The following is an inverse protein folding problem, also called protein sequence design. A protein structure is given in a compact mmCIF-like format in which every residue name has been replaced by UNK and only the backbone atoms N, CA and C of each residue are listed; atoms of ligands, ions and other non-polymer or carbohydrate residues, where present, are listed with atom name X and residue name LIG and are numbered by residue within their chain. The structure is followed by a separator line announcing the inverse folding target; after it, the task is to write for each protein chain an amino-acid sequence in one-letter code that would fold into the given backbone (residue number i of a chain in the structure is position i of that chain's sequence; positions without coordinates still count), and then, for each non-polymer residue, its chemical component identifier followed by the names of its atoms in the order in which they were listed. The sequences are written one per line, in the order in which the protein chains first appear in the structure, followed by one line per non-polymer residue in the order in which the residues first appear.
data_IF_521279936879
#
_entry.id   IF_521279936879
#
_cell.length_a   1.000
_cell.length_b   1.000
_cell.length_c   1.000
_cell.angle_alpha   90.00
_cell.angle_beta   90.00
_cell.angle_gamma   90.00
#
_symmetry.space_group_name_H-M   'P 1'
#
loop_
_entity.id
_entity.type
_entity.pdbx_description
1 polymer ?
#
# COMPACT_ATOMS: atom_id res chain seq x y z
N UNK A 1 4.62 -4.76 18.67
CA UNK A 1 4.92 -4.39 17.47
C UNK A 1 4.74 -5.58 16.57
N UNK A 2 3.93 -5.44 15.45
CA UNK A 2 3.53 -6.75 14.54
C UNK A 2 4.98 -6.33 13.69
N UNK A 3 5.59 -7.81 13.38
CA UNK A 3 6.44 -7.97 12.14
C UNK A 3 6.21 -7.20 10.94
N UNK A 4 5.32 -7.10 10.55
CA UNK A 4 4.77 -5.59 9.44
C UNK A 4 5.46 -3.87 9.46
N UNK A 5 4.28 -3.92 10.62
CA UNK A 5 4.52 -2.59 11.07
C UNK A 5 6.03 -2.28 10.92
N UNK A 6 6.54 -3.29 11.90
CA UNK A 6 8.39 -3.06 11.95
C UNK A 6 8.88 -3.18 10.47
N UNK A 7 8.17 -3.74 9.89
CA UNK A 7 9.08 -3.94 8.28
C UNK A 7 8.76 -2.69 7.07
N UNK A 8 7.69 -2.11 7.17
CA UNK A 8 6.89 -0.93 7.12
C UNK A 8 7.74 0.39 7.29
N UNK A 9 8.08 0.50 8.71
CA UNK A 9 9.18 1.98 9.17
C UNK A 9 10.06 1.59 9.08
N UNK A 10 11.32 0.10 8.51
CA UNK A 10 12.66 -0.18 7.73
C UNK A 10 12.46 0.52 6.45
N UNK A 11 11.09 0.16 5.86
CA UNK A 11 11.02 0.74 4.63
C UNK A 11 10.67 1.88 4.25
N UNK A 12 10.23 2.74 5.42
CA UNK A 12 10.06 4.28 4.86
C UNK A 12 11.19 5.25 5.30
N UNK A 13 11.73 4.19 6.34
CA UNK A 13 12.73 5.35 7.32
C UNK A 13 14.39 5.40 6.44
N UNK A 14 14.46 4.43 5.61
CA UNK A 14 15.63 4.34 4.53
C UNK A 14 16.13 5.49 3.89
N UNK A 15 14.54 6.28 3.56
CA UNK A 15 14.60 7.28 2.54
C UNK A 15 14.19 8.41 2.64
N UNK A 16 13.45 8.24 3.75
CA UNK A 16 13.05 9.84 4.50
C UNK A 16 14.55 10.26 4.82
N UNK A 17 15.04 11.80 4.78
CA UNK A 17 16.17 12.24 5.20
C UNK A 17 16.51 11.63 7.04
N UNK A 18 18.04 11.55 6.85
CA UNK A 18 18.47 11.01 8.33
C UNK A 18 18.44 11.51 9.72
N UNK A 19 17.65 12.93 9.39
CA UNK A 19 17.36 13.90 10.81
C UNK A 19 16.11 13.41 10.88
N UNK A 20 14.95 12.18 9.90
CA UNK A 20 13.93 11.74 10.33
C UNK A 20 13.77 10.41 10.91
N UNK A 21 14.80 9.63 10.73
CA UNK A 21 14.88 8.58 11.66
C UNK A 21 14.66 8.23 12.94
N UNK A 22 15.19 9.25 13.77
CA UNK A 22 14.96 9.28 15.26
C UNK A 22 13.33 9.27 15.71
N UNK A 23 12.20 9.72 14.35
CA UNK A 23 11.23 9.48 14.85
C UNK A 23 9.95 8.19 14.12
N UNK A 24 11.06 7.22 13.45
CA UNK A 24 10.44 5.99 12.97
C UNK A 24 8.97 6.39 12.66
N UNK A 25 8.37 7.00 11.20
CA UNK A 25 6.87 7.60 11.30
C UNK A 25 6.55 6.97 10.03
N UNK A 26 5.79 6.04 10.38
CA UNK A 26 5.13 5.43 9.75
C UNK A 26 3.85 5.84 9.51
N UNK A 27 2.72 5.65 9.56
CA UNK A 27 1.26 6.11 9.55
C UNK A 27 0.77 4.90 10.63
N UNK A 28 -0.32 5.25 11.26
CA UNK A 28 -0.99 3.53 11.90
C UNK A 28 -1.07 2.54 11.29
N UNK A 29 -1.45 1.23 11.69
CA UNK A 29 -1.67 0.23 11.04
C UNK A 29 -3.59 -0.08 10.46
N UNK A 30 -4.18 0.81 11.54
CA UNK A 30 -5.35 1.33 11.22
C UNK A 30 -5.54 2.11 10.04
N UNK A 31 -4.57 3.37 9.92
CA UNK A 31 -4.88 3.98 9.13
C UNK A 31 -4.39 3.09 7.82
N UNK A 32 -3.73 2.54 7.39
CA UNK A 32 -2.73 1.88 6.31
C UNK A 32 -4.21 0.36 5.90
N UNK A 33 -4.75 -0.07 7.30
CA UNK A 33 -5.76 -1.24 7.14
C UNK A 33 -6.91 -0.43 6.28
N UNK A 34 -7.30 0.83 6.72
CA UNK A 34 -8.42 1.25 6.03
C UNK A 34 -8.31 1.68 4.76
N UNK A 35 -7.30 2.84 5.32
CA UNK A 35 -7.07 3.51 3.33
C UNK A 35 -6.36 2.39 2.30
N UNK A 36 -5.87 0.90 2.81
CA UNK A 36 -5.85 0.43 1.50
C UNK A 36 -7.42 -0.30 0.97
N UNK A 37 -8.29 -0.27 2.13
CA UNK A 37 -9.61 -1.31 2.19
C UNK A 37 -10.21 -0.69 1.49
N UNK A 38 -10.28 0.97 0.92
CA UNK A 38 -10.88 1.20 -0.23
C UNK A 38 -10.51 1.23 -1.47
N UNK A 39 -9.45 0.20 -1.82
CA UNK A 39 -9.01 -0.25 -3.10
C UNK A 39 -8.33 -1.52 -2.74
N UNK A 40 -9.43 -2.00 -1.84
CA UNK A 40 -9.78 -3.74 -1.48
C UNK A 40 -8.65 -4.26 -2.14
N UNK A 41 -7.24 -3.84 -1.35
CA UNK A 41 -5.91 -4.05 -1.56
C UNK A 41 -5.71 -4.74 0.01
N UNK A 42 -5.45 -6.03 0.51
CA UNK A 42 -5.12 -6.23 1.53
C UNK A 42 -3.25 -5.73 1.96
N UNK A 43 -3.64 -5.00 3.71
CA UNK A 43 -2.51 -4.44 3.94
C UNK A 43 -1.83 -5.73 4.22
N UNK A 44 -0.57 -6.33 3.41
CA UNK A 44 0.56 -7.49 3.57
C UNK A 44 1.29 -6.88 3.67
N UNK A 45 2.73 -7.93 4.23
CA UNK A 45 4.20 -7.69 3.97
C UNK A 45 4.60 -7.59 2.16
N UNK A 46 3.75 -8.69 1.42
CA UNK A 46 4.00 -8.42 0.06
C UNK A 46 3.55 -7.06 -0.61
N UNK A 47 2.27 -6.27 -0.36
CA UNK A 47 2.16 -5.63 -0.41
C UNK A 47 3.28 -3.90 -0.32
N UNK A 48 3.74 -4.05 1.14
CA UNK A 48 4.48 -2.84 1.67
C UNK A 48 5.96 -3.47 0.61
N UNK A 49 6.40 -4.58 0.63
CA UNK A 49 7.53 -4.68 -0.32
C UNK A 49 7.74 -4.32 -1.86
N UNK A 50 6.14 -4.45 -2.25
CA UNK A 50 6.34 -4.51 -3.95
C UNK A 50 6.31 -2.96 -3.92
N UNK A 51 5.41 -1.78 -3.38
CA UNK A 51 4.96 -0.73 -3.75
C UNK A 51 5.19 0.03 -2.45
N UNK A 52 6.83 -0.03 -2.09
CA UNK A 52 7.82 0.53 -1.08
C UNK A 52 7.37 2.09 -1.41
N UNK A 53 7.54 2.64 -2.76
CA UNK A 53 7.59 3.91 -3.17
C UNK A 53 6.32 4.77 -3.01
N UNK A 54 5.17 4.04 -2.88
CA UNK A 54 4.17 4.56 -2.47
C UNK A 54 3.85 4.68 -1.31
N UNK A 55 4.11 3.71 -0.85
CA UNK A 55 3.68 3.93 1.01
C UNK A 55 4.68 5.10 1.70
N UNK A 56 5.93 5.56 1.07
CA UNK A 56 7.22 6.69 1.28
C UNK A 56 6.59 7.84 1.08
N UNK A 57 5.71 8.05 -0.48
CA UNK A 57 5.29 9.19 -0.94
C UNK A 57 3.93 9.17 0.03
N UNK A 58 3.31 8.42 0.48
CA UNK A 58 2.10 8.74 1.25
C UNK A 58 2.04 8.92 2.53
N UNK A 59 3.17 8.61 3.39
CA UNK A 59 4.15 8.84 4.57
C UNK A 59 4.40 10.79 4.47
N UNK A 60 5.10 10.26 3.30
CA UNK A 60 5.37 11.80 3.23
C UNK A 60 4.24 13.20 2.89
N UNK A 61 3.26 12.70 2.29
CA UNK A 61 2.30 13.81 1.76
C UNK A 61 1.41 13.70 3.30
N UNK A 62 1.08 12.46 3.80
CA UNK A 62 -0.06 12.78 4.81
C UNK A 62 0.97 13.31 5.65
N UNK A 63 2.22 13.62 6.48
CA UNK A 63 2.45 13.56 7.11
C UNK A 63 2.95 15.35 7.08
N UNK A 64 4.18 15.01 6.35
CA UNK A 64 5.02 16.20 6.27
C UNK A 64 4.31 17.84 5.73
N UNK A 65 3.81 16.98 4.53
CA UNK A 65 3.26 18.07 2.93
C UNK A 65 2.55 18.97 4.18
N UNK A 66 3.15 20.12 4.02
CA UNK A 66 2.77 21.07 4.92
C UNK A 66 2.78 21.33 6.55
N UNK A 67 3.16 20.48 6.59
CA UNK A 67 3.53 21.28 8.61
C UNK A 67 4.84 22.06 8.03
N UNK A 68 4.94 23.13 8.95
CA UNK A 68 5.56 24.34 9.01
C UNK A 68 6.97 24.06 9.89
N UNK A 69 6.55 23.41 11.15
CA UNK A 69 7.59 22.82 11.67
C UNK A 69 7.63 21.48 12.04
N UNK A 70 8.97 20.74 11.82
CA UNK A 70 8.69 19.49 11.85
C UNK A 70 9.13 18.95 13.51
N UNK A 71 8.16 18.80 14.30
CA UNK A 71 8.79 18.77 15.89
C UNK A 71 7.86 17.28 16.18
N UNK A 72 8.18 16.37 17.44
CA UNK A 72 7.67 15.19 17.77
C UNK A 72 6.07 15.78 17.73
N UNK A 73 5.78 16.62 18.55
CA UNK A 73 4.76 17.59 18.74
C UNK A 73 3.14 17.17 17.27
N UNK A 74 4.23 18.33 16.83
CA UNK A 74 3.65 17.91 15.32
C UNK A 74 3.13 16.88 14.80
N UNK A 75 4.03 16.21 14.77
CA UNK A 75 3.98 15.05 13.93
C UNK A 75 2.83 14.30 14.43
N UNK A 76 2.84 14.13 15.96
CA UNK A 76 1.98 13.23 16.63
C UNK A 76 0.14 13.73 16.11
N UNK A 77 0.86 15.27 16.49
CA UNK A 77 -0.66 15.59 16.67
C UNK A 77 -1.30 15.46 15.11
N UNK A 78 -0.49 15.05 14.24
CA UNK A 78 -0.52 15.06 12.50
C UNK A 78 -1.61 13.54 12.46
N UNK A 79 -0.68 12.80 12.88
CA UNK A 79 -1.36 11.31 13.33
C UNK A 79 -2.29 11.00 13.95
N UNK A 80 -2.55 11.49 15.18
CA UNK A 80 -3.53 11.13 15.62
C UNK A 80 -5.12 12.00 14.66
N UNK A 81 -4.74 13.12 14.20
CA UNK A 81 -5.84 13.57 13.03
C UNK A 81 -6.15 12.64 11.87
N UNK A 82 -4.96 12.00 11.25
CA UNK A 82 -4.94 10.96 10.35
C UNK A 82 -6.05 9.87 10.54
N UNK A 83 -5.87 9.33 12.04
CA UNK A 83 -6.65 8.22 12.30
C UNK A 83 -8.01 8.36 12.72
N UNK A 84 -8.14 9.67 12.89
CA UNK A 84 -9.69 10.63 13.54
C UNK A 84 -10.31 10.42 12.32
N UNK A 85 -9.86 10.70 11.10
CA UNK A 85 -10.43 11.31 9.72
C UNK A 85 -10.64 9.70 9.43
N UNK A 86 -9.51 8.34 9.13
CA UNK A 86 -9.93 7.55 8.69
C UNK A 86 -11.17 7.06 9.51
N UNK A 87 -11.05 7.05 11.18
CA UNK A 87 -12.49 6.38 11.52
C UNK A 87 -13.39 6.99 11.81
N UNK A 88 -13.92 8.28 11.18
CA UNK A 88 -15.13 9.00 11.01
C UNK A 88 -15.41 8.68 9.41
N UNK A 89 -14.67 8.27 8.53
CA UNK A 89 -14.84 8.06 7.15
C UNK A 89 -15.15 6.95 6.94
N UNK A 90 -16.64 6.29 5.99
CA UNK A 90 -16.78 5.57 5.81
C UNK A 90 -16.48 4.78 4.30
N UNK A 91 -16.17 5.56 3.17
CA UNK A 91 -15.67 5.74 1.98
C UNK A 91 -14.83 6.63 1.36
N UNK A 92 -13.40 5.84 0.46
CA UNK A 92 -12.87 6.81 -0.19
C UNK A 92 -12.99 8.21 -0.60
N UNK A 93 -14.20 8.60 -0.90
CA UNK A 93 -15.03 10.07 -1.41
C UNK A 93 -14.69 10.85 0.02
N UNK A 94 -15.20 10.61 0.82
CA UNK A 94 -15.59 11.40 2.65
C UNK A 94 -14.58 11.41 3.00
N UNK A 95 -13.46 10.20 2.96
CA UNK A 95 -12.35 10.58 3.59
C UNK A 95 -10.87 12.04 2.80
N UNK A 96 -11.22 11.49 1.50
CA UNK A 96 -10.33 12.42 0.69
C UNK A 96 -11.56 14.03 0.57
N UNK A 97 -12.21 14.07 0.84
CA UNK A 97 -13.25 15.01 1.04
C UNK A 97 -13.05 15.80 2.39
N UNK A 98 -12.91 15.03 3.75
CA UNK A 98 -12.57 15.64 4.80
C UNK A 98 -11.25 16.19 4.89
N UNK A 99 -10.08 15.11 4.54
CA UNK A 99 -8.62 14.98 4.49
C UNK A 99 -8.82 16.95 3.09
N UNK A 100 -9.10 17.24 2.49
CA UNK A 100 -9.03 18.43 1.25
C UNK A 100 -9.52 18.85 1.65
N UNK A 101 -10.66 19.36 3.07
CA UNK A 101 -11.18 20.08 3.18
C UNK A 101 -10.13 20.68 4.73
N UNK A 102 -9.16 19.79 5.40
CA UNK A 102 -8.81 19.81 6.52
C UNK A 102 -7.52 20.80 6.17
N UNK A 103 -6.92 19.89 4.90
CA UNK A 103 -5.19 19.96 4.39
C UNK A 103 -5.21 20.88 3.48
N UNK A 104 -6.14 21.12 2.38
CA UNK A 104 -6.32 21.51 1.17
C UNK A 104 -4.92 21.29 0.12
N UNK A 105 -5.09 20.11 0.39
CA UNK A 105 -4.02 19.00 -0.74
C UNK A 105 -4.86 17.91 -0.82
N UNK A 106 -4.27 16.92 -1.73
CA UNK A 106 -5.06 15.63 -1.82
C UNK A 106 -3.65 14.33 -1.92
N UNK A 107 -3.76 13.74 -1.03
CA UNK A 107 -3.13 12.40 -0.97
C UNK A 107 -2.82 11.32 -2.42
N UNK A 108 -1.51 11.04 -2.32
CA UNK A 108 -0.75 10.50 -4.01
C UNK A 108 -2.25 9.23 -3.66
N UNK A 109 -2.78 9.49 -5.04
CA UNK A 109 -4.06 8.10 -5.99
C UNK A 109 -3.05 6.56 -5.61
N UNK A 110 -3.58 5.49 -5.04
CA UNK A 110 -2.79 4.29 -5.38
C UNK A 110 -2.55 3.80 -6.82
N UNK A 111 -1.22 3.67 -7.22
CA UNK A 111 -1.05 3.01 -8.74
C UNK A 111 -1.31 1.53 -8.65
N UNK A 112 -1.71 0.85 -7.76
CA UNK A 112 -2.43 -0.34 -7.76
C UNK A 112 -3.42 -0.69 -8.93
N UNK A 113 -3.01 -0.37 -10.00
CA UNK A 113 -3.41 -0.75 -11.13
C UNK A 113 -3.41 -2.18 -10.88
N UNK A 114 -4.12 -3.39 -11.00
CA UNK A 114 -3.50 -4.64 -11.12
C UNK A 114 -2.96 -4.55 -12.73
N UNK A 115 -1.51 -4.42 -12.52
CA UNK A 115 -0.77 -5.20 -13.55
C UNK A 115 -1.08 -6.45 -13.77
N UNK A 116 -2.92 -6.59 -14.42
CA UNK A 116 -2.87 -8.07 -15.52
C UNK A 116 -1.45 -8.23 -15.82
N UNK A 117 -0.69 -9.19 -15.32
CA UNK A 117 0.35 -9.27 -15.84
C UNK A 117 0.26 -10.18 -17.28
N UNK A 118 -0.10 -9.70 -18.17
CA UNK A 118 -0.32 -10.03 -20.06
C UNK A 118 1.05 -11.28 -20.29
N UNK A 119 0.74 -12.09 -19.23
CA UNK A 119 2.04 -12.94 -20.04
C UNK A 119 2.08 -13.35 -21.56
N UNK A 120 3.29 -12.90 -21.61
CA UNK A 120 3.65 -13.06 -23.04
C UNK A 120 3.03 -14.26 -23.74
N UNK A 121 2.86 -14.01 -25.04
CA UNK A 121 2.41 -15.54 -25.81
C UNK A 121 3.87 -16.70 -25.51
N UNK A 122 4.93 -16.51 -24.84
CA UNK A 122 5.86 -16.97 -24.69
C UNK A 122 5.38 -17.90 -23.52
N UNK A 123 5.06 -17.13 -22.37
CA UNK A 123 4.76 -18.04 -21.20
C UNK A 123 3.40 -18.23 -20.56
N UNK A 124 2.70 -17.99 -21.85
CA UNK A 124 1.23 -18.91 -21.95
C UNK A 124 1.83 -20.60 -22.30
N UNK A 125 2.75 -20.17 -23.27
CA UNK A 125 2.76 -21.58 -23.42
C UNK A 125 3.53 -22.52 -22.63
N UNK A 126 4.41 -21.99 -22.01
CA UNK A 126 5.50 -22.44 -21.34
C UNK A 126 4.89 -23.09 -20.28
N UNK A 127 3.59 -22.17 -19.41
CA UNK A 127 2.63 -22.44 -18.16
C UNK A 127 2.33 -24.12 -19.15
N UNK A 128 1.43 -23.83 -20.09
CA UNK A 128 0.75 -25.21 -20.41
C UNK A 128 1.59 -25.99 -20.34
N UNK A 129 2.62 -26.05 -20.91
CA UNK A 129 3.27 -27.24 -21.20
C UNK A 129 3.90 -27.35 -19.50
N UNK A 130 4.44 -26.36 -18.46
CA UNK A 130 4.24 -27.40 -17.29
C UNK A 130 3.28 -28.01 -16.75
N UNK A 131 1.93 -27.33 -16.93
CA UNK A 131 0.93 -28.33 -16.80
C UNK A 131 0.32 -29.35 -17.38
N UNK A 132 1.00 -29.56 -18.16
CA UNK A 132 0.67 -30.75 -19.31
C UNK A 132 0.71 -31.81 -18.28
N UNK A 133 -0.37 -32.65 -18.46
CA UNK A 133 -0.24 -34.39 -17.66
C UNK A 133 -0.60 -35.14 -18.76
N UNK A 134 0.36 -35.92 -19.26
CA UNK A 134 -0.08 -36.70 -20.12
C UNK A 134 -0.69 -37.95 -20.31
N UNK A 135 -1.37 -37.92 -19.04
CA UNK A 135 -1.80 -39.19 -18.64
C UNK A 135 -3.55 -39.28 -18.48
N UNK A 136 -3.83 -36.96 -18.79
CA UNK A 136 -5.38 -37.29 -19.17
C UNK A 136 -5.50 -37.01 -20.61
N UNK A 137 -4.99 -36.86 -21.48
CA UNK A 137 -4.53 -36.71 -22.63
C UNK A 137 -4.68 -38.60 -23.61
N UNK A 138 -4.17 -39.03 -22.80
CA UNK A 138 -4.22 -40.71 -23.08
C UNK A 138 -5.16 -41.00 -22.66
N UNK A 139 -6.43 -40.83 -21.57
CA UNK A 139 -7.44 -41.22 -21.47
C UNK A 139 -8.58 -40.76 -22.53
N UNK A 140 -8.70 -39.56 -23.19
CA UNK A 140 -9.44 -38.88 -23.91
C UNK A 140 -8.84 -39.54 -25.50
N UNK A 141 -8.06 -39.72 -25.76
CA UNK A 141 -7.54 -40.81 -26.90
C UNK A 141 -8.25 -42.05 -27.09
N UNK A 142 -8.10 -42.60 -25.84
CA UNK A 142 -8.93 -44.04 -26.07
C UNK A 142 -10.69 -43.96 -25.75
N UNK A 143 -11.05 -42.55 -25.94
CA UNK A 143 -12.63 -42.43 -25.82
C UNK A 143 -13.33 -41.52 -27.10
N UNK A 144 -12.30 -41.34 -28.14
CA UNK A 144 -12.44 -41.27 -29.62
C UNK A 144 -12.76 -42.88 -30.54
#
# INVERSE_FOLDING_TARGET
MDKLHAEMERTVSKTIDNKLVDYQISLSDNFYTKYLSYYDCPYTQEVVKSHRKFFQDLSYCAIYQKIGEVTKISIQARLSELDTLVDISDNKDEFDTFFYKKFQFKLPEIPFEEEKLELSSFDLQLQQALNYNPKEDERQRKRR
#
